data_IF_639816020751
#
_entry.id   IF_639816020751
#
_cell.length_a   1.000
_cell.length_b   1.000
_cell.length_c   1.000
_cell.angle_alpha   90.00
_cell.angle_beta   90.00
_cell.angle_gamma   90.00
#
_symmetry.space_group_name_H-M   'P 1'
#
loop_
_entity.id
_entity.type
_entity.pdbx_description
1 polymer ?
#
# COMPACT_ATOMS: atom_id res chain seq x y z
N UNK A 1 -5.23 -17.52 16.17
CA UNK A 1 -4.04 -17.45 16.21
C UNK A 1 -3.15 -18.48 15.45
N UNK A 2 -1.98 -18.69 14.91
CA UNK A 2 -1.32 -20.24 14.24
C UNK A 2 0.21 -19.93 15.30
N UNK A 3 0.86 -20.81 15.39
CA UNK A 3 2.09 -20.97 15.55
C UNK A 3 2.95 -20.38 14.46
N UNK A 4 4.14 -19.53 15.06
CA UNK A 4 4.91 -18.90 14.28
C UNK A 4 6.01 -19.94 13.21
N UNK A 5 6.07 -21.28 13.48
CA UNK A 5 6.35 -22.27 12.91
C UNK A 5 5.58 -22.64 11.45
N UNK A 6 4.54 -22.29 11.09
CA UNK A 6 3.70 -22.60 10.00
C UNK A 6 3.45 -21.40 9.29
N UNK A 7 4.19 -19.89 9.48
CA UNK A 7 4.25 -18.94 9.07
C UNK A 7 5.63 -18.42 8.41
N UNK A 8 5.66 -17.20 7.87
CA UNK A 8 6.97 -16.42 7.92
C UNK A 8 7.10 -15.79 9.32
N UNK A 9 6.25 -15.55 10.30
CA UNK A 9 6.42 -15.15 10.94
C UNK A 9 7.60 -15.46 12.60
N UNK A 10 8.05 -16.90 12.00
CA UNK A 10 9.35 -17.08 12.45
C UNK A 10 10.19 -16.88 12.18
N UNK A 11 10.85 -16.42 11.00
CA UNK A 11 11.87 -15.36 10.11
C UNK A 11 12.04 -14.22 10.96
N UNK A 12 10.78 -13.69 11.73
CA UNK A 12 10.73 -12.08 11.99
C UNK A 12 10.94 -12.41 13.88
N UNK A 13 11.54 -13.58 14.44
CA UNK A 13 11.28 -14.14 15.45
C UNK A 13 10.01 -14.14 16.72
N UNK A 14 8.89 -13.93 15.59
CA UNK A 14 7.75 -13.98 16.58
C UNK A 14 7.22 -15.75 16.93
N UNK A 15 6.69 -15.56 17.96
CA UNK A 15 6.20 -16.95 18.66
C UNK A 15 4.95 -17.26 18.45
N UNK A 16 3.96 -16.25 17.78
CA UNK A 16 2.65 -16.50 16.93
C UNK A 16 2.31 -15.94 15.82
N UNK A 17 1.54 -15.84 14.89
CA UNK A 17 0.68 -15.06 13.78
C UNK A 17 -0.56 -15.22 14.08
N UNK A 18 -0.81 -14.26 13.38
CA UNK A 18 -2.59 -13.80 13.13
C UNK A 18 -3.17 -13.26 11.54
N UNK A 19 -3.54 -14.81 11.36
CA UNK A 19 -4.29 -14.25 9.56
C UNK A 19 -5.51 -13.66 10.26
N UNK A 20 -6.04 -12.46 9.53
CA UNK A 20 -7.39 -11.74 10.14
C UNK A 20 -8.77 -12.48 9.61
N UNK A 21 -8.66 -13.46 7.79
CA UNK A 21 -9.42 -14.24 7.96
C UNK A 21 -8.87 -15.68 7.47
N UNK A 22 -9.05 -16.83 7.85
CA UNK A 22 -9.18 -18.00 7.81
C UNK A 22 -9.91 -18.79 7.10
N UNK A 23 -10.25 -18.96 6.25
CA UNK A 23 -10.74 -20.14 5.52
C UNK A 23 -10.85 -21.70 5.46
N UNK A 24 -10.91 -22.29 6.57
CA UNK A 24 -10.53 -24.06 6.75
C UNK A 24 -11.59 -25.01 6.07
N UNK A 25 -12.46 -24.36 5.39
CA UNK A 25 -12.82 -24.97 4.09
C UNK A 25 -12.64 -24.98 2.63
N UNK A 26 -12.03 -23.88 2.84
CA UNK A 26 -10.60 -23.73 1.30
C UNK A 26 -9.46 -23.69 2.07
N UNK A 27 -8.89 -24.14 2.64
CA UNK A 27 -7.58 -24.23 3.25
C UNK A 27 -6.74 -22.85 2.66
N UNK A 28 -7.57 -21.74 2.83
CA UNK A 28 -6.89 -20.49 2.56
C UNK A 28 -6.80 -19.55 3.80
N UNK A 29 -5.65 -18.82 4.22
CA UNK A 29 -5.28 -18.00 4.63
C UNK A 29 -5.35 -16.72 4.33
N UNK A 30 -5.86 -15.46 4.94
CA UNK A 30 -5.89 -13.90 4.54
C UNK A 30 -5.36 -13.12 5.37
N UNK A 31 -4.86 -12.17 4.68
CA UNK A 31 -4.12 -10.83 5.85
C UNK A 31 -4.95 -9.48 4.96
N UNK A 32 -5.96 -9.24 6.10
CA UNK A 32 -6.66 -7.89 5.32
C UNK A 32 -6.11 -6.55 5.24
N UNK A 33 -5.96 -5.85 4.46
CA UNK A 33 -5.45 -4.50 4.64
C UNK A 33 -6.24 -3.30 4.08
N UNK A 34 -5.89 -2.00 4.55
CA UNK A 34 -6.27 -0.91 3.71
C UNK A 34 -5.34 -0.71 3.15
N UNK A 35 -5.61 -0.21 1.82
CA UNK A 35 -4.07 0.81 1.10
C UNK A 35 -4.34 1.83 0.94
N UNK A 36 -3.79 2.63 1.97
CA UNK A 36 -3.72 3.50 2.46
C UNK A 36 -2.73 4.39 2.76
N UNK A 37 -2.98 5.67 2.20
CA UNK A 37 -1.47 6.21 1.96
C UNK A 37 -1.00 7.17 3.30
N UNK A 38 -0.81 6.24 4.22
CA UNK A 38 -0.80 6.87 5.53
C UNK A 38 0.30 7.78 5.43
N UNK A 39 1.61 7.73 4.86
CA UNK A 39 2.42 8.79 5.13
C UNK A 39 1.74 10.01 4.74
N UNK A 40 0.71 10.34 3.53
CA UNK A 40 0.11 11.68 3.54
C UNK A 40 -0.69 12.13 4.17
N UNK A 41 -1.51 11.09 4.91
CA UNK A 41 -2.56 11.48 6.23
C UNK A 41 -1.30 11.92 6.82
N UNK A 42 -0.74 11.44 7.47
CA UNK A 42 0.79 12.06 8.61
C UNK A 42 0.97 13.97 8.17
N UNK A 43 1.32 13.74 7.08
CA UNK A 43 2.15 14.78 6.60
C UNK A 43 0.38 16.02 6.50
N UNK A 44 -0.17 15.74 6.14
CA UNK A 44 -1.70 16.44 5.93
C UNK A 44 -2.10 16.68 7.85
N UNK A 45 -1.92 16.44 8.37
CA UNK A 45 -1.87 16.23 9.74
C UNK A 45 -0.89 17.47 9.89
N UNK A 46 0.40 17.59 9.54
CA UNK A 46 1.44 18.19 10.27
C UNK A 46 0.84 19.49 9.89
N UNK A 47 0.51 19.60 8.17
CA UNK A 47 0.72 20.94 7.55
C UNK A 47 -0.70 21.82 8.24
N UNK A 48 -2.24 20.80 8.64
CA UNK A 48 -2.66 21.32 9.92
C UNK A 48 -2.71 22.04 10.70
N UNK A 49 -1.64 20.90 11.64
CA UNK A 49 -0.61 21.75 13.12
C UNK A 49 0.35 22.97 12.67
N UNK A 50 0.70 23.13 11.53
CA UNK A 50 1.44 24.29 10.97
C UNK A 50 0.53 25.81 10.78
N UNK A 51 -0.48 25.23 9.76
CA UNK A 51 -1.30 26.17 9.62
C UNK A 51 -2.13 26.82 10.42
N UNK A 52 -2.52 25.67 11.69
CA UNK A 52 -3.00 26.38 12.37
C UNK A 52 -2.05 27.36 13.75
N UNK A 53 -1.07 26.98 13.73
CA UNK A 53 0.14 27.80 14.33
C UNK A 53 0.43 28.69 13.95
N UNK A 54 0.46 29.21 12.65
CA UNK A 54 0.99 30.45 11.78
C UNK A 54 -0.24 31.30 11.43
N UNK A 55 -1.29 30.81 12.16
CA UNK A 55 -2.58 31.52 11.58
C UNK A 55 -3.18 31.41 10.13
N UNK A 56 -2.33 31.18 9.78
CA UNK A 56 -2.72 30.87 7.90
C UNK A 56 -3.86 30.11 7.82
N UNK A 57 -4.83 30.73 6.75
CA UNK A 57 -6.01 30.65 6.15
C UNK A 57 -6.20 29.88 5.08
N UNK A 58 -5.47 30.17 4.53
CA UNK A 58 -5.35 29.70 2.84
C UNK A 58 -3.87 29.09 1.86
N UNK A 59 -3.07 27.83 2.73
CA UNK A 59 -2.07 28.01 1.78
C UNK A 59 -2.24 26.35 1.66
N UNK A 60 -1.98 26.06 0.24
CA UNK A 60 -1.92 24.98 -0.02
C UNK A 60 -0.07 24.54 -0.02
N UNK A 61 -0.14 23.00 0.83
CA UNK A 61 1.68 22.44 1.02
C UNK A 61 1.20 21.36 0.14
N UNK A 62 1.74 20.61 -1.05
CA UNK A 62 2.22 19.63 -1.99
C UNK A 62 3.04 19.16 -1.24
N UNK A 63 3.62 17.77 -0.58
CA UNK A 63 4.97 17.16 0.00
C UNK A 63 5.38 16.52 -1.50
N UNK A 64 6.30 16.24 -0.99
CA UNK A 64 7.14 15.01 -2.59
C UNK A 64 8.34 14.35 -1.40
N UNK A 65 7.82 12.97 -1.24
CA UNK A 65 8.89 11.85 -1.01
C UNK A 65 9.03 10.76 -1.59
N UNK A 66 9.72 10.04 -1.06
CA UNK A 66 10.02 8.83 -1.53
C UNK A 66 8.73 7.96 -1.00
N UNK A 67 8.18 7.36 -1.96
CA UNK A 67 6.89 6.60 -1.63
C UNK A 67 7.42 4.98 -1.21
N UNK A 68 8.67 4.91 -1.63
CA UNK A 68 9.07 3.71 -0.64
C UNK A 68 9.45 4.02 0.86
N UNK A 69 9.26 5.09 0.82
CA UNK A 69 9.62 5.38 2.22
C UNK A 69 8.94 4.96 3.62
N UNK A 70 9.27 3.64 4.56
CA UNK A 70 8.55 3.93 5.65
C UNK A 70 7.72 4.43 6.25
N UNK A 71 6.64 4.72 6.57
CA UNK A 71 5.47 5.12 6.99
C UNK A 71 5.88 5.93 8.66
N UNK A 72 6.47 4.59 8.83
CA UNK A 72 6.83 4.18 10.75
C UNK A 72 7.84 5.78 10.94
N UNK A 73 8.64 6.63 10.16
CA UNK A 73 9.58 7.29 10.79
C UNK A 73 9.06 8.57 10.45
N UNK A 74 8.03 8.86 9.39
CA UNK A 74 7.08 9.96 9.45
C UNK A 74 6.26 10.24 11.16
N UNK A 75 5.54 8.48 10.96
CA UNK A 75 4.94 8.60 12.31
C UNK A 75 5.74 9.31 14.04
N UNK A 76 7.05 8.88 13.54
CA UNK A 76 8.09 8.83 15.03
C UNK A 76 8.65 10.15 14.85
N UNK A 77 8.76 10.84 13.33
CA UNK A 77 9.46 12.37 13.48
C UNK A 77 8.26 13.47 13.58
N UNK A 78 7.06 13.23 13.50
CA UNK A 78 5.73 13.75 13.20
C UNK A 78 6.01 15.68 13.97
N UNK A 79 6.60 15.05 15.49
CA UNK A 79 6.89 16.21 15.93
C UNK A 79 8.60 17.26 15.45
N UNK A 80 9.02 16.80 15.49
CA UNK A 80 10.17 17.27 14.99
C UNK A 80 9.76 17.78 13.46
N UNK A 81 9.16 17.19 12.72
CA UNK A 81 9.09 17.92 11.60
C UNK A 81 7.54 18.83 11.59
N UNK A 82 7.00 18.95 12.63
CA UNK A 82 6.34 20.17 12.43
C UNK A 82 7.05 21.21 13.19
N UNK A 83 7.91 21.03 13.83
CA UNK A 83 8.49 21.79 14.81
C UNK A 83 9.93 22.59 13.57
N UNK A 84 10.44 21.78 12.82
CA UNK A 84 10.72 21.91 11.61
C UNK A 84 10.02 23.05 11.17
N UNK A 85 8.98 22.99 10.51
CA UNK A 85 8.55 23.83 9.47
C UNK A 85 8.18 24.95 10.67
N UNK A 86 7.27 24.76 11.37
CA UNK A 86 7.01 26.38 12.23
C UNK A 86 8.05 27.21 12.46
N UNK A 87 9.28 26.65 12.90
CA UNK A 87 11.12 26.94 13.43
C UNK A 87 11.54 28.04 11.60
N UNK A 88 11.56 27.28 10.48
CA UNK A 88 12.42 27.33 9.28
C UNK A 88 11.36 27.62 8.38
N UNK A 89 10.39 27.67 8.33
CA UNK A 89 8.86 28.11 6.77
C UNK A 89 8.66 29.43 8.08
N UNK A 90 9.28 30.51 7.38
CA UNK A 90 8.70 32.16 7.19
C UNK A 90 7.90 32.00 6.36
N UNK A 91 6.27 32.23 7.16
CA UNK A 91 5.20 33.05 5.71
C UNK A 91 5.31 34.40 5.32
N UNK A 92 6.26 35.40 5.79
CA UNK A 92 6.39 36.42 5.45
C UNK A 92 7.47 36.34 4.27
N UNK A 93 8.37 35.45 3.92
CA UNK A 93 9.32 35.13 3.36
C UNK A 93 8.68 34.33 1.49
N UNK A 94 7.17 33.65 2.00
CA UNK A 94 6.66 33.13 1.20
C UNK A 94 7.93 31.96 0.18
N UNK A 95 8.14 31.44 0.97
CA UNK A 95 9.28 30.15 0.49
C UNK A 95 8.55 29.37 -0.66
N UNK A 96 8.69 29.28 -2.31
CA UNK A 96 7.97 28.07 -3.01
C UNK A 96 8.29 26.56 -2.68
N UNK A 97 9.50 26.51 -2.38
CA UNK A 97 9.59 24.74 -1.89
C UNK A 97 10.89 24.76 -0.53
N UNK A 98 10.63 23.88 0.07
CA UNK A 98 11.26 23.80 1.56
C UNK A 98 11.85 22.30 1.77
N UNK A 99 12.64 21.98 2.19
CA UNK A 99 13.69 20.47 1.75
C UNK A 99 13.88 20.31 3.44
N UNK A 100 13.41 19.09 3.75
CA UNK A 100 13.30 18.47 5.12
C UNK A 100 15.15 18.22 5.70
N UNK A 101 15.22 18.65 6.41
CA UNK A 101 16.67 17.95 7.14
C UNK A 101 16.35 16.92 8.07
N UNK A 102 14.74 16.75 8.29
CA UNK A 102 14.62 15.29 9.98
C UNK A 102 14.77 14.35 8.60
N UNK A 103 13.58 14.27 7.42
CA UNK A 103 13.49 12.98 6.36
C UNK A 103 14.18 13.47 5.44
N UNK A 104 15.25 12.58 4.85
CA UNK A 104 16.30 12.79 3.63
C UNK A 104 15.31 12.55 2.32
N UNK A 105 15.11 13.59 1.62
CA UNK A 105 14.31 13.24 0.34
C UNK A 105 12.90 13.65 0.39
N UNK A 106 12.54 14.36 1.74
CA UNK A 106 10.94 14.98 1.72
C UNK A 106 11.48 16.14 1.68
N UNK A 107 10.70 16.81 0.39
CA UNK A 107 10.29 18.30 0.21
C UNK A 107 8.96 18.50 0.98
N UNK A 108 8.95 19.89 0.66
CA UNK A 108 7.43 20.80 0.20
C UNK A 108 6.86 21.63 -0.27
N UNK A 109 6.32 21.86 -1.67
CA UNK A 109 6.02 22.66 -2.46
C UNK A 109 4.48 23.69 -2.16
N UNK A 110 4.89 25.02 -1.83
CA UNK A 110 4.12 26.18 -0.72
C UNK A 110 3.13 27.05 -2.49
N UNK A 111 1.63 26.79 -2.11
CA UNK A 111 1.14 27.95 -2.83
C UNK A 111 0.56 29.11 -2.07
N UNK A 112 1.73 29.89 -2.34
CA UNK A 112 0.57 31.01 -0.81
C UNK A 112 -0.19 31.91 -1.55
N UNK A 113 -1.45 31.79 -1.35
CA UNK A 113 -2.55 32.38 -1.64
C UNK A 113 -3.74 31.65 -3.25
N UNK A 114 -4.54 32.72 -3.16
CA UNK A 114 -6.05 32.17 -3.94
C UNK A 114 -5.43 32.17 -5.15
N UNK A 115 -5.96 30.62 -6.07
CA UNK A 115 -5.81 30.77 -7.72
C UNK A 115 -4.06 30.13 -8.15
N UNK A 116 -3.60 29.85 -7.34
CA UNK A 116 -2.27 29.43 -7.40
C UNK A 116 -2.74 27.74 -8.11
N UNK A 117 -2.58 27.47 -9.44
CA UNK A 117 -2.70 26.26 -9.56
C UNK A 117 -1.47 25.70 -9.86
N UNK A 118 -1.37 24.20 -9.27
CA UNK A 118 -0.16 23.78 -10.13
C UNK A 118 -0.29 22.96 -11.00
N UNK A 119 0.39 22.99 -12.01
CA UNK A 119 0.06 21.86 -13.06
C UNK A 119 0.72 20.92 -13.04
N UNK A 120 -0.30 19.49 -13.00
CA UNK A 120 -0.13 18.59 -13.71
C UNK A 120 1.29 17.82 -13.35
N UNK A 121 1.29 16.55 -12.38
CA UNK A 121 2.09 15.34 -12.51
C UNK A 121 0.99 14.53 -12.88
N UNK A 122 1.84 13.74 -14.49
CA UNK A 122 1.57 12.62 -14.98
C UNK A 122 1.39 11.50 -13.78
N UNK A 123 -0.26 11.21 -13.62
CA UNK A 123 0.35 10.17 -12.92
C UNK A 123 0.14 8.22 -13.80
N UNK A 124 1.63 7.91 -12.98
CA UNK A 124 1.45 6.53 -13.97
C UNK A 124 1.47 5.44 -12.62
N UNK A 125 0.13 4.71 -13.14
CA UNK A 125 -0.44 3.74 -12.01
C UNK A 125 1.03 2.78 -12.35
N UNK A 126 1.77 2.46 -13.10
CA UNK A 126 2.96 1.64 -13.43
C UNK A 126 4.29 1.82 -12.61
N UNK A 127 4.35 2.83 -12.30
CA UNK A 127 5.29 3.66 -11.52
C UNK A 127 4.91 3.28 -10.18
N UNK A 128 3.74 4.47 -9.46
CA UNK A 128 3.08 3.99 -8.40
C UNK A 128 3.30 2.51 -8.05
N UNK A 129 2.93 1.72 -8.36
CA UNK A 129 2.55 0.45 -8.36
C UNK A 129 4.12 -0.10 -7.70
N UNK A 130 5.70 0.64 -8.86
CA UNK A 130 6.68 -0.13 -8.71
C UNK A 130 7.30 0.59 -7.54
N UNK A 131 7.02 1.49 -6.89
CA UNK A 131 7.38 2.56 -5.30
C UNK A 131 6.19 1.36 -4.53
N UNK A 132 5.71 0.67 -4.70
CA UNK A 132 4.78 0.11 -3.58
C UNK A 132 5.20 -1.52 -3.67
N UNK A 133 6.71 -1.57 -4.34
CA UNK A 133 7.20 -3.39 -4.17
C UNK A 133 8.13 -3.79 -3.00
N UNK A 134 8.13 -2.83 -2.09
CA UNK A 134 8.72 -3.25 -0.61
C UNK A 134 7.28 -3.28 0.15
N UNK A 135 6.29 -3.18 0.55
CA UNK A 135 4.73 -2.99 1.02
C UNK A 135 4.68 -4.95 1.28
N UNK A 136 5.38 -5.89 0.39
CA UNK A 136 4.78 -7.37 0.47
C UNK A 136 5.39 -7.47 1.88
N UNK A 137 6.81 -7.80 2.16
CA UNK A 137 7.64 -7.95 3.12
C UNK A 137 7.27 -7.09 4.37
N UNK A 138 6.21 -6.27 4.15
CA UNK A 138 5.59 -5.88 5.67
C UNK A 138 4.50 -6.53 5.59
N UNK A 139 3.73 -7.33 4.82
CA UNK A 139 2.71 -8.37 5.19
C UNK A 139 3.33 -9.99 5.48
N UNK A 140 4.39 -9.98 4.99
CA UNK A 140 5.39 -11.78 4.79
C UNK A 140 4.87 -12.47 6.12
N UNK A 141 5.08 -11.59 7.53
CA UNK A 141 4.12 -12.08 8.88
C UNK A 141 3.56 -13.54 8.72
N UNK A 142 2.28 -13.03 8.07
CA UNK A 142 1.40 -13.47 8.05
C UNK A 142 1.29 -14.53 6.72
N UNK A 143 2.31 -15.01 5.88
CA UNK A 143 2.28 -15.92 5.02
C UNK A 143 2.35 -17.45 5.42
N UNK A 144 1.65 -18.41 5.49
CA UNK A 144 1.29 -19.61 5.61
C UNK A 144 2.30 -20.23 5.14
N UNK A 145 2.91 -21.23 5.41
CA UNK A 145 3.90 -22.45 4.67
C UNK A 145 3.37 -23.15 4.22
N UNK A 146 1.83 -23.60 5.21
CA UNK A 146 1.37 -24.80 4.59
C UNK A 146 0.06 -24.38 4.05
N UNK A 147 -0.57 -23.13 3.81
CA UNK A 147 -1.60 -23.05 3.22
C UNK A 147 -1.67 -22.16 1.68
N UNK A 148 -2.04 -22.16 0.90
CA UNK A 148 -2.17 -20.80 0.01
C UNK A 148 -2.42 -19.64 1.31
N UNK A 149 -1.81 -18.18 0.39
CA UNK A 149 -2.17 -17.29 1.80
C UNK A 149 -2.43 -16.41 0.29
N UNK A 150 -3.32 -15.37 0.48
CA UNK A 150 -3.73 -14.22 -0.19
C UNK A 150 -3.92 -12.97 1.01
N UNK A 151 -3.22 -11.90 0.47
CA UNK A 151 -3.53 -10.51 0.98
C UNK A 151 -4.86 -9.45 0.20
N UNK A 152 -6.14 -9.01 1.09
CA UNK A 152 -7.16 -8.45 0.23
C UNK A 152 -6.63 -7.13 0.76
N UNK A 153 -6.68 -6.46 0.12
CA UNK A 153 -6.61 -4.82 0.08
C UNK A 153 -8.02 -4.78 -0.19
N UNK A 154 -8.76 -3.41 0.93
CA UNK A 154 -9.90 -3.17 0.78
C UNK A 154 -9.27 -1.42 0.55
N UNK A 155 -10.06 -1.20 -0.62
CA UNK A 155 -10.11 0.55 -0.85
C UNK A 155 -11.05 1.09 -0.75
N UNK A 156 -11.09 2.10 0.37
CA UNK A 156 -12.64 2.81 0.68
C UNK A 156 -12.04 4.36 0.32
N UNK A 157 -12.87 4.49 0.11
CA UNK A 157 -13.07 6.42 -0.73
C UNK A 157 -12.23 6.98 -0.10
N UNK A 158 -12.47 7.59 1.47
CA UNK A 158 -12.04 8.55 2.09
C UNK A 158 -10.54 8.15 3.18
N UNK A 159 -10.21 6.77 2.98
CA UNK A 159 -9.01 6.16 3.87
C UNK A 159 -7.93 5.58 2.94
N UNK A 160 -8.32 5.02 1.86
CA UNK A 160 -7.37 5.14 0.45
C UNK A 160 -6.82 5.46 -0.06
N UNK A 161 -5.57 5.67 -0.64
CA UNK A 161 -4.58 6.40 -1.47
C UNK A 161 -5.71 7.07 -2.67
N UNK A 162 -5.50 8.52 -2.36
CA UNK A 162 -6.16 9.05 -3.52
C UNK A 162 -6.20 9.07 -5.22
N UNK A 163 -5.24 8.38 -5.36
CA UNK A 163 -4.64 7.96 -6.71
C UNK A 163 -5.73 7.23 -7.81
N UNK A 164 -6.95 6.35 -6.75
CA UNK A 164 -7.76 5.93 -7.57
C UNK A 164 -8.88 6.57 -8.13
N UNK A 165 -8.97 7.80 -8.15
CA UNK A 165 -10.14 8.36 -8.67
C UNK A 165 -10.38 8.31 -10.43
N UNK A 166 -9.12 8.05 -11.33
CA UNK A 166 -9.75 7.58 -12.23
C UNK A 166 -9.68 6.33 -12.96
N UNK A 167 -10.93 6.49 -13.46
CA UNK A 167 -11.58 5.21 -13.97
C UNK A 167 -10.86 4.46 -15.00
N UNK A 168 -10.20 3.05 -14.84
CA UNK A 168 -9.57 2.31 -15.68
C UNK A 168 -8.33 2.17 -14.81
N UNK A 169 -7.72 3.34 -14.58
CA UNK A 169 -6.31 3.18 -14.37
C UNK A 169 -5.96 2.46 -12.74
N UNK A 170 -6.94 2.17 -11.98
CA UNK A 170 -6.84 1.31 -11.28
C UNK A 170 -6.70 0.07 -11.21
N UNK A 171 -7.03 -0.34 -12.04
CA UNK A 171 -7.36 -1.71 -12.94
C UNK A 171 -5.26 -2.06 -13.21
N UNK A 172 -5.16 -0.91 -13.98
CA UNK A 172 -3.38 -1.28 -14.02
C UNK A 172 -2.78 -1.38 -13.20
N UNK A 173 -2.67 -0.10 -12.08
CA UNK A 173 -2.24 -0.36 -10.66
C UNK A 173 -2.40 -1.59 -10.07
N UNK A 174 -3.48 -2.03 -9.45
CA UNK A 174 -3.45 -3.68 -8.95
C UNK A 174 -3.26 -4.41 -9.77
N UNK A 175 -3.23 -4.31 -11.18
CA UNK A 175 -2.69 -5.92 -11.85
C UNK A 175 -0.63 -5.37 -11.89
N UNK A 176 -0.40 -4.28 -12.40
CA UNK A 176 1.18 -3.91 -12.16
C UNK A 176 1.86 -4.45 -10.39
N UNK A 177 0.95 -4.03 -9.55
CA UNK A 177 0.96 -4.33 -8.05
C UNK A 177 1.65 -5.58 -8.11
N UNK A 178 0.50 -6.30 -8.67
CA UNK A 178 0.61 -7.84 -8.23
C UNK A 178 1.28 -8.62 -8.97
N UNK A 179 1.49 -7.59 -10.15
CA UNK A 179 3.07 -8.64 -10.88
C UNK A 179 4.23 -8.30 -10.49
N UNK A 180 4.48 -7.13 -10.15
CA UNK A 180 5.57 -6.50 -9.06
C UNK A 180 6.06 -7.53 -7.72
N UNK A 181 4.58 -7.97 -7.18
CA UNK A 181 4.86 -8.83 -5.55
C UNK A 181 5.48 -10.01 -6.08
N UNK A 182 4.91 -10.53 -7.73
CA UNK A 182 5.31 -11.98 -7.79
C UNK A 182 6.19 -12.65 -8.35
N UNK A 183 7.08 -11.45 -9.37
CA UNK A 183 7.73 -11.52 -10.53
C UNK A 183 9.40 -10.77 -10.19
N UNK A 184 9.24 -9.73 -9.53
CA UNK A 184 10.37 -8.49 -9.50
C UNK A 184 11.39 -9.60 -8.50
N UNK A 185 11.06 -10.56 -7.73
CA UNK A 185 12.16 -10.89 -6.94
C UNK A 185 11.82 -12.36 -7.34
N UNK A 186 11.35 -13.03 -8.71
CA UNK A 186 12.42 -14.21 -8.47
C UNK A 186 13.49 -14.81 -8.89
N UNK A 187 13.61 -15.64 -8.36
CA UNK A 187 15.49 -15.94 -8.56
C UNK A 187 16.57 -14.72 -7.71
N UNK A 188 15.42 -14.06 -6.79
CA UNK A 188 16.45 -13.22 -6.19
C UNK A 188 16.97 -13.60 -4.92
N UNK A 189 18.36 -13.40 -4.57
CA UNK A 189 19.32 -13.95 -3.69
C UNK A 189 19.41 -12.90 -2.76
N UNK A 190 18.89 -11.42 -2.79
CA UNK A 190 18.90 -10.99 -2.07
C UNK A 190 17.68 -11.49 -0.84
N UNK A 191 18.28 -10.81 0.54
CA UNK A 191 17.88 -11.22 2.18
C UNK A 191 17.05 -10.18 2.15
N UNK A 192 15.68 -11.05 2.27
CA UNK A 192 14.35 -10.05 2.67
C UNK A 192 14.95 -8.83 3.69
N UNK A 193 15.71 -9.02 4.60
CA UNK A 193 16.36 -7.93 5.68
C UNK A 193 16.06 -6.84 4.98
N UNK A 194 17.09 -7.02 3.54
CA UNK A 194 17.38 -5.32 3.03
C UNK A 194 15.85 -5.01 2.96
N UNK A 195 14.45 -5.48 2.45
CA UNK A 195 13.41 -4.79 2.50
C UNK A 195 12.76 -4.24 3.95
N UNK A 196 13.03 -5.30 4.81
CA UNK A 196 11.77 -5.12 5.99
C UNK A 196 12.88 -5.61 7.21
N UNK A 197 13.76 -4.72 7.87
CA UNK A 197 14.72 -5.12 8.56
C UNK A 197 13.62 -5.85 9.94
N UNK A 198 13.24 -6.14 10.23
CA UNK A 198 12.85 -7.33 11.63
C UNK A 198 12.59 -8.86 10.95
N UNK A 199 13.04 -8.95 9.71
CA UNK A 199 13.56 -10.11 9.31
C UNK A 199 14.93 -10.58 10.09
N UNK A 200 15.07 -11.60 10.68
CA UNK A 200 15.92 -11.98 11.72
C UNK A 200 17.20 -13.05 11.09
N UNK A 201 16.75 -14.15 10.14
CA UNK A 201 16.84 -14.78 8.98
C UNK A 201 17.30 -14.35 7.63
N UNK A 202 18.25 -15.57 6.90
CA UNK A 202 18.45 -15.33 5.69
C UNK A 202 17.41 -15.85 4.34
N UNK A 203 16.31 -15.41 4.88
CA UNK A 203 15.40 -15.70 3.74
C UNK A 203 15.62 -15.00 2.90
N UNK A 204 15.52 -15.63 1.29
CA UNK A 204 15.57 -14.47 0.58
C UNK A 204 14.04 -13.44 0.38
N UNK A 205 13.98 -12.58 -0.77
CA UNK A 205 13.11 -12.03 -1.35
C UNK A 205 12.19 -12.85 -2.40
N UNK A 206 12.79 -13.89 -2.85
CA UNK A 206 12.46 -15.37 -3.67
C UNK A 206 11.46 -15.69 -2.81
N UNK A 207 12.33 -16.09 -2.23
CA UNK A 207 11.35 -17.52 -1.02
C UNK A 207 10.10 -16.85 -0.19
N UNK A 208 10.68 -15.47 0.02
CA UNK A 208 9.35 -14.56 0.38
C UNK A 208 7.97 -14.68 -0.29
N UNK A 209 8.37 -13.97 -1.40
CA UNK A 209 7.29 -13.82 -2.13
C UNK A 209 6.87 -15.14 -2.84
N UNK A 210 7.15 -16.47 -3.12
CA UNK A 210 6.43 -17.80 -3.45
C UNK A 210 5.43 -18.00 -2.78
N UNK A 211 5.55 -17.53 -0.88
CA UNK A 211 4.70 -17.69 -0.04
C UNK A 211 2.99 -17.21 -0.35
N UNK A 212 3.07 -16.08 -1.37
CA UNK A 212 2.02 -15.26 -1.29
C UNK A 212 1.62 -15.87 -2.83
N UNK A 213 -0.21 -16.27 -2.82
CA UNK A 213 -0.46 -17.08 -3.54
C UNK A 213 -1.45 -16.06 -4.60
N UNK A 214 -1.86 -15.09 -3.47
CA UNK A 214 -2.66 -14.03 -4.98
C UNK A 214 -2.94 -12.81 -3.77
N UNK A 215 -3.96 -11.84 -4.83
CA UNK A 215 -4.10 -10.37 -4.38
C UNK A 215 -5.54 -10.91 -4.60
N UNK A 216 -6.12 -10.19 -3.58
CA UNK A 216 -7.66 -9.89 -3.93
C UNK A 216 -7.83 -8.44 -3.65
N UNK A 217 -8.39 -7.54 -4.43
CA UNK A 217 -9.03 -6.21 -4.20
C UNK A 217 -10.59 -6.02 -4.07
N UNK A 218 -10.66 -5.05 -3.18
CA UNK A 218 -12.05 -5.36 -2.75
C UNK A 218 -12.51 -3.04 -2.50
N UNK A 219 -13.10 -3.12 -3.70
CA UNK A 219 -13.29 -1.18 -4.11
C UNK A 219 -14.52 -1.37 -3.60
N UNK A 220 -14.65 -0.92 -2.06
CA UNK A 220 -16.01 0.02 -1.35
C UNK A 220 -16.88 0.84 -2.22
N UNK A 221 -17.65 1.49 -2.74
CA UNK A 221 -18.24 2.24 -3.25
C UNK A 221 -19.72 2.60 -2.31
N UNK A 222 -19.93 2.15 -1.42
CA UNK A 222 -21.11 2.02 -0.51
C UNK A 222 -21.46 3.79 -0.27
N UNK A 223 -20.40 4.52 -0.11
CA UNK A 223 -20.76 6.04 0.13
C UNK A 223 -20.87 6.58 -1.47
N UNK A 224 -21.07 6.28 -2.55
CA UNK A 224 -21.07 7.08 -3.76
C UNK A 224 -22.67 6.01 -4.51
N UNK A 225 -22.89 5.48 -3.57
CA UNK A 225 -23.89 4.36 -4.27
C UNK A 225 -25.34 5.07 -4.38
N UNK A 226 -26.26 5.48 -4.89
CA UNK A 226 -27.38 6.09 -4.88
C UNK A 226 -28.55 5.78 -4.16
N UNK A 227 -28.11 4.00 -4.01
CA UNK A 227 -28.82 3.12 -3.25
C UNK A 227 -28.15 2.79 -1.85
N UNK A 228 -27.98 3.29 -0.80
CA UNK A 228 -27.32 3.04 0.80
C UNK A 228 -27.53 1.16 1.22
N UNK A 229 -28.85 0.66 0.68
CA UNK A 229 -29.03 -0.48 1.26
C UNK A 229 -28.41 -1.66 -0.13
N UNK A 230 -27.44 -1.36 -0.87
CA UNK A 230 -27.16 -2.20 -2.09
C UNK A 230 -25.91 -2.33 -0.98
N UNK A 231 -25.14 -3.92 -1.10
CA UNK A 231 -23.48 -4.10 -1.25
C UNK A 231 -22.56 -3.66 -2.38
N UNK A 232 -22.59 -2.34 -2.52
CA UNK A 232 -21.84 -1.36 -3.62
C UNK A 232 -20.18 -1.92 -3.69
N UNK A 233 -20.29 -3.41 -3.47
CA UNK A 233 -18.56 -3.74 -3.44
C UNK A 233 -18.12 -4.53 -4.29
N UNK A 234 -17.17 -3.89 -5.07
CA UNK A 234 -16.51 -4.74 -6.34
C UNK A 234 -15.38 -5.19 -6.22
N UNK A 235 -15.24 -6.54 -6.62
CA UNK A 235 -13.80 -7.55 -6.24
C UNK A 235 -13.30 -7.87 -7.47
N UNK A 236 -11.66 -7.54 -7.95
CA UNK A 236 -10.72 -8.00 -8.45
C UNK A 236 -9.62 -8.97 -8.04
N UNK A 237 -9.11 -9.66 -8.62
CA UNK A 237 -7.99 -10.50 -7.78
C UNK A 237 -6.73 -11.10 -9.04
N UNK A 238 -5.71 -11.47 -8.49
CA UNK A 238 -4.41 -11.82 -9.11
C UNK A 238 -3.60 -13.09 -8.71
N UNK A 239 -3.56 -13.57 -9.68
CA UNK A 239 -2.87 -14.80 -8.63
C UNK A 239 -1.34 -15.26 -8.72
N UNK A 240 -0.73 -15.73 -7.85
CA UNK A 240 0.86 -15.90 -8.22
C UNK A 240 1.25 -17.43 -8.59
N UNK A 241 1.06 -17.25 -10.13
CA UNK A 241 1.40 -18.80 -10.40
C UNK A 241 2.98 -19.18 -10.14
N UNK A 242 3.52 -18.25 -9.42
CA UNK A 242 5.25 -18.86 -9.11
C UNK A 242 4.94 -19.61 -7.57
N UNK A 243 3.64 -19.28 -6.92
CA UNK A 243 3.62 -19.82 -5.43
C UNK A 243 3.97 -20.92 -5.17
N UNK A 244 4.41 -20.96 -4.24
CA UNK A 244 4.52 -22.72 -3.29
C UNK A 244 2.81 -23.34 -3.68
N UNK A 245 1.83 -22.71 -3.42
CA UNK A 245 0.72 -22.44 -3.37
C UNK A 245 -0.03 -21.92 -3.57
N UNK A 246 -0.16 -23.04 -5.32
CA UNK A 246 -1.26 -22.16 -6.31
C UNK A 246 -2.87 -21.95 -6.02
N UNK A 247 -2.96 -20.89 -6.54
CA UNK A 247 -4.65 -20.52 -6.96
C UNK A 247 -4.82 -21.15 -7.90
N UNK A 248 -4.28 -21.11 -8.73
CA UNK A 248 -5.23 -21.38 -10.37
C UNK A 248 -5.76 -22.69 -10.18
N UNK A 249 -6.71 -22.80 -10.70
CA UNK A 249 -8.12 -23.96 -10.32
C UNK A 249 -8.36 -24.28 -9.02
N UNK A 250 -7.88 -23.36 -8.20
CA UNK A 250 -8.31 -23.62 -7.21
C UNK A 250 -9.61 -23.00 -6.35
N UNK A 251 -10.92 -23.94 -5.65
CA UNK A 251 -12.35 -23.32 -5.50
C UNK A 251 -12.31 -21.85 -5.11
N UNK A 252 -11.46 -21.59 -4.41
CA UNK A 252 -11.48 -19.98 -4.33
C UNK A 252 -11.51 -19.48 -5.81
N UNK A 253 -10.82 -20.07 -6.41
CA UNK A 253 -11.01 -18.83 -7.77
C UNK A 253 -12.32 -18.82 -8.62
N UNK A 254 -12.79 -20.02 -8.46
CA UNK A 254 -13.79 -21.01 -8.93
C UNK A 254 -15.33 -19.66 -7.77
N UNK A 255 -15.18 -19.86 -6.75
CA UNK A 255 -16.22 -18.75 -6.08
C UNK A 255 -15.86 -17.71 -6.99
N UNK A 256 -14.64 -16.65 -6.60
CA UNK A 256 -14.41 -15.57 -6.87
C UNK A 256 -15.30 -15.26 -8.20
N UNK A 257 -15.37 -15.89 -9.60
CA UNK A 257 -15.46 -15.92 -10.61
C UNK A 257 -17.07 -15.88 -10.51
N UNK A 258 -17.47 -17.16 -10.05
CA UNK A 258 -18.86 -16.76 -9.84
C UNK A 258 -20.04 -15.73 -9.03
N UNK A 259 -19.05 -15.10 -8.13
CA UNK A 259 -19.30 -13.93 -7.20
C UNK A 259 -19.24 -12.82 -8.30
N UNK A 260 -18.69 -12.73 -9.69
CA UNK A 260 -18.33 -11.77 -10.62
C UNK A 260 -16.76 -10.99 -9.94
N UNK A 261 -16.42 -11.31 -9.71
CA UNK A 261 -14.71 -10.61 -9.47
C UNK A 261 -13.71 -10.72 -10.60
N UNK A 262 -13.26 -9.56 -11.20
CA UNK A 262 -12.35 -9.36 -12.11
C UNK A 262 -11.39 -9.98 -12.07
N UNK A 263 -10.83 -11.11 -13.12
CA UNK A 263 -9.76 -11.59 -12.73
C UNK A 263 -8.48 -10.84 -13.69
N UNK A 264 -7.50 -10.26 -13.06
CA UNK A 264 -6.27 -9.02 -13.75
C UNK A 264 -5.42 -10.01 -14.49
N UNK A 265 -5.52 -11.34 -14.55
CA UNK A 265 -4.67 -12.65 -15.12
C UNK A 265 -4.75 -12.12 -16.09
N UNK A 266 -5.99 -12.25 -16.71
CA UNK A 266 -6.61 -12.37 -18.04
C UNK A 266 -6.93 -10.93 -19.15
N UNK A 267 -6.46 -9.73 -18.09
CA UNK A 267 -6.24 -8.58 -18.68
C UNK A 267 -5.15 -8.24 -19.65
N UNK A 268 -4.96 -8.69 -20.92
CA UNK A 268 -4.18 -7.86 -21.87
C UNK A 268 -3.61 -6.46 -21.67
N UNK A 269 -2.86 -6.31 -21.73
CA UNK A 269 -3.08 -4.59 -21.68
C UNK A 269 -2.82 -4.33 -23.28
N UNK A 270 -3.56 -3.63 -24.15
CA UNK A 270 -3.77 -3.45 -25.23
C UNK A 270 -3.38 -1.74 -25.11
N UNK A 271 -2.28 -1.92 -25.97
CA UNK A 271 -1.08 -0.59 -26.23
C UNK A 271 -1.67 0.86 -25.85
#
# INVERSE_FOLDING_TARGET
TVPATETLASEMGMQNANHDLSFPALGVSMDTKLLSDKTGDILKGIFNDYRKTKGIRNLLIVPSYDPDGAFDKYATSRKALLDEMVNEVDPAAQPATFHSSIIPGLSYSFAWGPGVCFGEGSYSPEEHARHHHSLLFGHAKKFSRLNPTVIVFVIFPWSSEKVFMFESSNRVFFKELGEIFFNSYMDSSVPAKSFNNKFQTMITADEVTRHLSGIIYLEDKTITATDPTLLSISASYILNENSTHSLFEHELEEILKRRGAYNLNAHNNAG
#
